data_IF_433174803891
#
_entry.id   IF_433174803891
#
_cell.length_a   1.000
_cell.length_b   1.000
_cell.length_c   1.000
_cell.angle_alpha   90.00
_cell.angle_beta   90.00
_cell.angle_gamma   90.00
#
_symmetry.space_group_name_H-M   'P 1'
#
loop_
_entity.id
_entity.type
_entity.pdbx_description
1 polymer ?
#
# COMPACT_ATOMS: atom_id res chain seq x y z
N UNK A 1 -42.81 30.82 -1.26
CA UNK A 1 -42.99 29.35 -0.20
C UNK A 1 -41.58 28.45 -0.82
N UNK A 2 -40.59 28.49 -1.64
CA UNK A 2 -39.75 27.64 -1.89
C UNK A 2 -38.47 27.01 -1.29
N UNK A 3 -38.37 27.72 0.24
CA UNK A 3 -37.31 27.66 0.85
C UNK A 3 -36.71 26.76 2.03
N UNK A 4 -37.77 25.19 1.52
CA UNK A 4 -38.10 24.66 3.12
C UNK A 4 -37.97 23.13 2.16
N UNK A 5 -37.37 22.76 0.78
CA UNK A 5 -37.11 21.85 0.29
C UNK A 5 -35.64 21.72 0.09
N UNK A 6 -34.99 22.75 -0.25
CA UNK A 6 -33.31 22.77 -0.37
C UNK A 6 -32.34 22.16 0.54
N UNK A 7 -33.18 22.55 2.02
CA UNK A 7 -32.17 22.29 3.13
C UNK A 7 -32.42 20.95 3.78
N UNK A 8 -33.64 19.99 3.34
CA UNK A 8 -33.88 19.15 3.69
C UNK A 8 -33.39 17.41 2.98
N UNK A 9 -33.45 18.04 1.61
CA UNK A 9 -32.75 17.17 0.99
C UNK A 9 -31.01 17.27 0.75
N UNK A 10 -30.44 18.35 2.03
CA UNK A 10 -28.80 18.69 2.23
C UNK A 10 -28.85 17.73 3.21
N UNK A 11 -29.71 17.73 4.50
CA UNK A 11 -29.88 17.21 5.80
C UNK A 11 -29.68 15.67 5.53
N UNK A 12 -30.52 14.89 4.63
CA UNK A 12 -30.71 13.34 3.88
C UNK A 12 -29.75 12.85 3.17
N UNK A 13 -28.62 13.66 2.15
CA UNK A 13 -27.37 13.46 1.75
C UNK A 13 -26.07 13.57 2.69
N UNK A 14 -26.19 14.21 3.43
CA UNK A 14 -25.21 13.78 5.22
C UNK A 14 -25.44 12.85 5.68
N UNK A 15 -26.65 12.46 6.20
CA UNK A 15 -26.77 11.51 6.44
C UNK A 15 -26.53 9.91 5.82
N UNK A 16 -27.14 10.01 5.05
CA UNK A 16 -26.79 8.83 3.85
C UNK A 16 -25.10 8.61 3.66
N UNK A 17 -24.48 9.57 3.71
CA UNK A 17 -22.87 10.00 3.48
C UNK A 17 -22.09 9.28 4.67
N UNK A 18 -22.61 9.61 5.82
CA UNK A 18 -22.33 9.46 6.99
C UNK A 18 -22.71 7.52 7.62
N UNK A 19 -23.93 6.91 7.05
CA UNK A 19 -24.09 5.54 7.11
C UNK A 19 -23.31 4.92 6.20
N UNK A 20 -23.02 5.11 4.75
CA UNK A 20 -21.70 4.78 3.76
C UNK A 20 -20.73 5.10 4.44
N UNK A 21 -19.98 5.67 4.80
CA UNK A 21 -18.56 5.59 5.22
C UNK A 21 -18.76 4.61 6.83
N UNK A 22 -19.80 4.19 7.20
CA UNK A 22 -19.61 2.92 8.66
C UNK A 22 -19.80 1.80 8.06
N UNK A 23 -20.46 1.94 6.70
CA UNK A 23 -20.42 0.40 5.78
C UNK A 23 -18.89 -0.34 5.41
N UNK A 24 -18.22 1.11 4.86
CA UNK A 24 -16.88 0.81 4.20
C UNK A 24 -16.02 0.27 5.60
N UNK A 25 -16.50 0.63 7.00
CA UNK A 25 -14.90 0.48 7.76
C UNK A 25 -15.55 -1.14 8.55
N UNK A 26 -16.75 -1.53 8.21
CA UNK A 26 -17.27 -3.47 8.54
C UNK A 26 -16.22 -4.42 7.33
N UNK A 27 -16.39 -3.72 5.96
CA UNK A 27 -15.82 -4.35 4.95
C UNK A 27 -14.40 -4.68 5.51
N UNK A 28 -13.80 -3.91 5.79
CA UNK A 28 -11.96 -3.51 5.89
C UNK A 28 -11.98 -4.20 7.02
N UNK A 29 -13.22 -4.40 8.38
CA UNK A 29 -13.20 -5.27 9.00
C UNK A 29 -12.74 -7.16 8.91
N UNK A 30 -13.97 -6.82 8.02
CA UNK A 30 -14.09 -8.51 7.47
C UNK A 30 -13.20 -8.96 6.97
N UNK A 31 -12.76 -8.02 5.94
CA UNK A 31 -11.11 -8.33 5.58
C UNK A 31 -10.41 -9.04 6.26
N UNK A 32 -9.53 -8.39 7.07
CA UNK A 32 -8.64 -7.93 8.36
C UNK A 32 -8.66 -9.33 8.78
N UNK A 33 -10.32 -9.46 9.32
CA UNK A 33 -10.45 -10.59 9.76
C UNK A 33 -9.91 -12.06 9.76
N UNK A 34 -10.57 -12.17 8.39
CA UNK A 34 -10.18 -13.46 7.23
C UNK A 34 -8.85 -13.16 7.23
N UNK A 35 -8.04 -12.54 6.48
CA UNK A 35 -6.45 -12.20 6.24
C UNK A 35 -5.94 -12.34 7.75
N UNK A 36 -6.04 -12.60 8.77
CA UNK A 36 -5.58 -12.49 9.68
C UNK A 36 -5.55 -13.99 10.65
N UNK A 37 -6.63 -14.92 10.01
CA UNK A 37 -6.34 -15.98 9.95
C UNK A 37 -5.97 -17.34 8.58
N UNK A 38 -5.44 -16.75 7.87
CA UNK A 38 -4.67 -16.83 6.75
C UNK A 38 -6.02 -17.32 5.63
N UNK A 39 -6.82 -17.05 5.55
CA UNK A 39 -8.13 -17.46 4.67
C UNK A 39 -8.06 -15.96 3.65
N UNK A 40 -7.46 -16.30 2.70
CA UNK A 40 -6.98 -15.12 1.74
C UNK A 40 -8.04 -15.60 0.42
N UNK A 41 -8.69 -16.34 0.54
CA UNK A 41 -9.65 -16.85 -0.49
C UNK A 41 -11.12 -15.85 -0.63
N UNK A 42 -11.33 -16.01 1.43
CA UNK A 42 -12.31 -15.46 1.32
C UNK A 42 -11.86 -13.89 2.08
N UNK A 43 -11.44 -13.11 1.73
CA UNK A 43 -10.63 -12.51 2.64
C UNK A 43 -10.64 -11.43 0.73
N UNK A 44 -10.34 -12.28 -0.11
CA UNK A 44 -9.89 -11.54 -1.78
C UNK A 44 -11.78 -11.71 -2.38
N UNK A 45 -12.31 -12.85 -1.88
CA UNK A 45 -13.96 -12.29 -2.56
C UNK A 45 -14.56 -11.34 -1.83
N UNK A 46 -14.76 -11.34 -0.58
CA UNK A 46 -14.84 -9.92 -0.33
C UNK A 46 -14.23 -8.56 -0.45
N UNK A 47 -12.99 -8.87 -1.10
CA UNK A 47 -12.81 -7.49 -1.63
C UNK A 47 -12.72 -7.44 -2.91
N UNK A 48 -13.33 -8.65 -3.50
CA UNK A 48 -14.03 -8.41 -4.91
C UNK A 48 -15.52 -7.62 -5.13
N UNK A 49 -16.13 -8.10 -3.85
CA UNK A 49 -17.49 -7.72 -3.75
C UNK A 49 -17.99 -6.21 -3.47
N UNK A 50 -16.67 -5.84 -2.77
CA UNK A 50 -16.38 -4.41 -2.26
C UNK A 50 -17.29 -3.05 -3.66
N UNK A 51 -18.17 -2.57 -3.29
CA UNK A 51 -18.54 -1.70 -4.60
C UNK A 51 -17.84 -0.50 -4.21
N UNK A 52 -17.04 0.10 -3.12
CA UNK A 52 -15.89 0.98 -3.33
C UNK A 52 -14.78 0.92 -2.08
N UNK A 53 -13.50 0.79 -2.87
CA UNK A 53 -12.01 0.18 -2.30
C UNK A 53 -11.54 1.24 -1.95
N UNK A 54 -11.07 1.23 -0.60
CA UNK A 54 -10.45 2.43 0.26
C UNK A 54 -8.64 1.73 -0.08
N UNK A 55 -7.65 3.35 0.54
CA UNK A 55 -6.50 2.59 0.57
C UNK A 55 -6.50 1.53 1.80
N UNK A 56 -7.09 1.54 2.44
CA UNK A 56 -6.88 0.23 3.89
C UNK A 56 -7.25 -0.90 3.31
N UNK A 57 -8.28 -1.27 2.11
CA UNK A 57 -9.26 -2.23 1.79
C UNK A 57 -7.79 -2.90 0.71
N UNK A 58 -6.81 -2.54 0.03
CA UNK A 58 -6.28 -2.67 -1.16
C UNK A 58 -4.89 -2.95 -0.07
N UNK A 59 -3.89 -2.10 0.98
CA UNK A 59 -3.18 -2.89 2.02
C UNK A 59 -3.32 -4.07 2.27
N UNK A 60 -5.03 -4.09 2.94
CA UNK A 60 -4.95 -5.56 3.87
C UNK A 60 -4.91 -6.85 2.22
N UNK A 61 -5.26 -6.67 1.58
CA UNK A 61 -5.29 -7.81 0.79
C UNK A 61 -4.33 -7.89 0.09
N UNK A 62 -3.32 -6.87 -0.14
CA UNK A 62 -2.08 -6.84 -0.63
C UNK A 62 -0.75 -7.81 0.58
N UNK A 63 -1.02 -7.15 1.43
CA UNK A 63 -0.48 -7.74 2.71
C UNK A 63 -0.76 -9.14 2.95
N UNK A 64 -2.32 -9.44 3.20
CA UNK A 64 -2.48 -10.52 3.45
C UNK A 64 -1.90 -11.86 2.20
N UNK A 65 -2.22 -11.33 1.00
CA UNK A 65 -1.17 -12.38 -0.38
C UNK A 65 0.31 -12.42 0.12
N UNK A 66 1.02 -11.60 0.61
CA UNK A 66 2.57 -11.30 0.64
C UNK A 66 2.62 -11.90 1.72
N UNK A 67 1.86 -12.12 3.29
CA UNK A 67 2.33 -12.74 3.70
C UNK A 67 1.75 -13.98 3.95
N UNK A 68 0.73 -14.96 2.95
CA UNK A 68 0.65 -16.11 2.63
C UNK A 68 1.57 -16.67 1.38
N UNK A 69 2.34 -15.49 0.95
CA UNK A 69 3.47 -16.82 -0.03
C UNK A 69 2.70 -16.43 -1.35
N UNK A 70 1.63 -15.60 -1.75
CA UNK A 70 0.97 -15.76 -2.74
C UNK A 70 1.37 -14.35 -3.07
N UNK A 71 3.29 -14.49 -3.86
CA UNK A 71 3.41 -13.14 -4.16
C UNK A 71 3.19 -12.52 -5.75
N UNK A 72 2.65 -13.68 -6.39
CA UNK A 72 2.14 -12.90 -8.04
C UNK A 72 1.08 -12.25 -7.47
N UNK A 73 0.11 -12.51 -7.15
CA UNK A 73 -1.31 -11.78 -6.70
C UNK A 73 -0.95 -10.67 -5.99
N UNK A 74 -0.06 -10.80 -5.02
CA UNK A 74 0.14 -9.21 -4.00
C UNK A 74 0.19 -8.47 -4.94
N UNK A 75 1.28 -8.76 -6.04
CA UNK A 75 1.98 -7.96 -7.24
C UNK A 75 0.72 -7.53 -8.32
N UNK A 76 0.17 -8.28 -8.52
CA UNK A 76 -0.74 -8.11 -9.32
C UNK A 76 -2.46 -6.95 -8.88
N UNK A 77 -2.45 -7.21 -7.66
CA UNK A 77 -3.76 -6.74 -6.66
C UNK A 77 -2.79 -5.17 -6.56
N UNK A 78 -1.21 -5.30 -6.22
CA UNK A 78 -0.85 -3.61 -6.41
C UNK A 78 -0.71 -3.13 -7.76
N UNK A 79 -0.51 -3.78 -8.86
CA UNK A 79 -0.56 -3.07 -10.11
C UNK A 79 -2.38 -2.51 -10.36
N UNK A 80 -2.86 -3.48 -9.77
CA UNK A 80 -4.27 -2.96 -10.14
C UNK A 80 -4.64 -1.48 -9.05
N UNK A 81 -4.45 -1.54 -8.24
CA UNK A 81 -4.30 -0.60 -6.90
C UNK A 81 -3.96 1.31 -7.90
N UNK A 82 -2.81 0.75 -8.37
CA UNK A 82 -2.21 1.84 -9.09
C UNK A 82 -2.98 2.13 -10.56
N UNK A 83 -3.46 1.45 -10.63
CA UNK A 83 -4.02 1.46 -12.40
C UNK A 83 -5.33 2.22 -11.86
N UNK A 84 -6.24 2.18 -10.49
CA UNK A 84 -7.28 2.80 -10.04
C UNK A 84 -6.65 4.56 -9.79
N UNK A 85 -5.18 4.94 -9.43
CA UNK A 85 -4.65 5.86 -8.91
C UNK A 85 -4.72 6.23 -7.31
N UNK A 86 -4.85 5.10 -7.16
CA UNK A 86 -4.58 5.02 -5.60
C UNK A 86 -2.74 4.94 -4.61
N UNK A 87 -2.54 5.93 -4.36
CA UNK A 87 -1.77 6.05 -3.36
C UNK A 87 -0.86 4.96 -2.42
N UNK A 88 -0.37 3.87 -3.18
CA UNK A 88 0.24 2.87 -1.49
C UNK A 88 1.30 3.87 -0.75
N UNK A 89 0.74 3.48 0.65
CA UNK A 89 1.25 4.08 1.61
C UNK A 89 2.47 3.28 2.18
N UNK A 90 3.29 3.03 3.09
CA UNK A 90 4.26 2.46 3.55
C UNK A 90 4.30 0.90 3.81
N UNK A 91 3.02 0.34 4.78
CA UNK A 91 3.09 -1.00 4.78
C UNK A 91 2.76 -1.79 3.34
N UNK A 92 1.70 -0.77 2.35
CA UNK A 92 1.89 -1.31 0.58
C UNK A 92 3.21 -1.80 0.28
N UNK A 93 3.93 -0.63 0.48
CA UNK A 93 5.13 -0.76 -0.19
C UNK A 93 6.21 -1.38 0.73
N UNK A 94 6.12 -1.61 1.73
CA UNK A 94 7.26 -2.93 2.29
C UNK A 94 6.55 -4.55 2.09
N UNK A 95 5.26 -4.47 2.15
CA UNK A 95 4.67 -6.17 1.54
C UNK A 95 4.85 -6.48 -0.18
N UNK A 96 5.19 -5.39 -0.80
CA UNK A 96 4.99 -5.51 -1.96
C UNK A 96 6.25 -5.53 -2.45
N UNK A 97 7.46 -5.04 -2.00
CA UNK A 97 8.96 -4.97 -1.89
C UNK A 97 9.16 -6.32 -1.17
N UNK A 98 8.79 -6.94 -0.46
CA UNK A 98 9.45 -8.24 0.01
C UNK A 98 8.41 -9.20 -0.91
N UNK A 99 7.35 -9.36 -1.65
CA UNK A 99 7.01 -9.53 -3.04
C UNK A 99 8.04 -9.84 -4.00
N UNK A 100 8.32 -9.00 -3.86
CA UNK A 100 9.84 -8.36 -5.43
C UNK A 100 11.04 -9.75 -4.92
N UNK A 101 11.16 -9.30 -3.82
CA UNK A 101 12.74 -9.85 -3.21
C UNK A 101 12.25 -11.44 -3.34
N UNK A 102 11.28 -12.01 -3.11
CA UNK A 102 10.78 -13.71 -3.12
C UNK A 102 10.53 -13.82 -4.52
N UNK A 103 10.41 -13.47 -5.58
CA UNK A 103 10.06 -13.86 -6.94
C UNK A 103 11.27 -13.06 -8.09
N UNK A 104 12.09 -12.18 -7.24
CA UNK A 104 13.21 -12.33 -8.14
C UNK A 104 12.65 -10.79 -9.04
N UNK A 105 11.68 -9.94 -8.66
CA UNK A 105 10.81 -9.31 -9.56
C UNK A 105 11.53 -7.61 -9.48
N UNK A 106 13.00 -8.06 -10.40
CA UNK A 106 14.29 -6.65 -10.34
C UNK A 106 13.53 -5.09 -10.57
N UNK A 107 13.05 -5.18 -11.92
CA UNK A 107 12.48 -4.40 -12.37
C UNK A 107 11.42 -3.58 -11.62
N UNK A 108 10.43 -4.15 -10.93
CA UNK A 108 9.57 -3.18 -10.07
C UNK A 108 10.00 -3.19 -8.99
N UNK A 109 11.18 -3.69 -8.57
CA UNK A 109 11.60 -3.28 -6.83
C UNK A 109 12.24 -1.86 -7.46
N UNK A 110 12.65 -1.73 -8.49
CA UNK A 110 13.58 -0.77 -8.74
C UNK A 110 12.73 0.15 -9.29
N UNK A 111 11.15 0.22 -9.68
CA UNK A 111 10.30 1.03 -9.92
C UNK A 111 9.73 2.12 -8.38
N UNK A 112 9.77 1.11 -7.53
CA UNK A 112 9.20 1.49 -6.08
C UNK A 112 10.16 2.14 -5.16
N UNK A 113 11.57 1.44 -5.68
CA UNK A 113 12.81 2.48 -4.72
C UNK A 113 12.83 3.86 -5.49
N UNK A 114 12.35 3.78 -6.55
CA UNK A 114 12.39 5.22 -7.17
C UNK A 114 11.12 5.95 -6.76
N UNK A 115 9.62 5.57 -6.72
CA UNK A 115 8.60 5.97 -6.09
C UNK A 115 8.96 6.53 -4.76
N UNK A 116 9.50 5.75 -3.70
CA UNK A 116 10.02 5.85 -2.70
C UNK A 116 10.72 7.36 -2.48
N UNK A 117 11.63 7.24 -3.04
CA UNK A 117 12.40 8.76 -3.26
C UNK A 117 11.78 9.77 -3.61
N UNK A 118 10.87 10.22 -4.86
CA UNK A 118 10.37 11.10 -5.16
C UNK A 118 8.54 10.97 -4.65
N UNK A 119 8.51 10.94 -3.85
CA UNK A 119 7.58 10.93 -2.94
C UNK A 119 7.94 10.80 -0.84
N UNK A 120 9.53 11.18 -0.95
CA UNK A 120 9.79 11.73 0.11
C UNK A 120 9.68 11.11 1.45
N UNK A 121 9.50 9.35 1.02
CA UNK A 121 9.36 8.44 1.94
C UNK A 121 10.89 7.69 2.83
N UNK A 122 10.83 8.73 4.27
CA UNK A 122 11.89 8.14 4.84
C UNK A 122 12.60 6.21 4.61
N UNK A 123 13.72 6.35 3.92
CA UNK A 123 14.01 4.63 4.56
C UNK A 123 14.78 4.58 5.91
N UNK A 124 13.18 4.37 6.49
CA UNK A 124 13.66 4.14 8.09
C UNK A 124 14.27 2.34 8.19
N UNK A 125 14.35 2.09 8.95
CA UNK A 125 15.02 0.39 9.40
C UNK A 125 14.44 -0.26 8.62
N UNK A 126 12.71 -0.41 8.16
CA UNK A 126 11.93 -1.41 7.89
C UNK A 126 12.09 -1.43 6.45
N UNK A 127 11.53 0.19 5.81
CA UNK A 127 12.01 0.14 4.75
C UNK A 127 13.16 -0.47 3.77
N UNK A 128 14.40 0.52 4.28
CA UNK A 128 15.32 0.21 3.96
C UNK A 128 16.08 -1.33 4.01
N UNK A 129 16.11 -1.98 5.20
CA UNK A 129 15.82 -2.95 5.30
C UNK A 129 15.29 -4.08 4.02
N UNK A 130 13.69 -4.03 4.15
CA UNK A 130 13.16 -4.39 2.77
C UNK A 130 14.03 -4.37 1.18
N UNK A 131 14.39 -2.80 1.06
CA UNK A 131 14.59 -2.95 -0.40
C UNK A 131 16.67 -3.26 -0.67
N UNK A 132 17.24 -3.54 0.69
CA UNK A 132 18.06 -4.49 1.07
C UNK A 132 18.07 -5.82 0.54
N UNK A 133 16.98 -5.95 1.34
CA UNK A 133 16.97 -7.70 1.01
C UNK A 133 16.46 -7.86 -0.69
N UNK A 134 15.74 -7.42 -1.04
CA UNK A 134 15.16 -7.36 -2.10
C UNK A 134 16.44 -7.26 -3.82
N UNK A 135 17.15 -6.48 -3.10
CA UNK A 135 18.14 -6.47 -4.24
C UNK A 135 19.12 -7.60 -4.25
N UNK A 136 19.51 -8.06 -2.87
CA UNK A 136 20.23 -9.22 -2.39
C UNK A 136 19.81 -9.98 -3.01
N UNK A 137 18.11 -10.43 -3.13
CA UNK A 137 17.55 -11.61 -3.39
C UNK A 137 17.65 -11.81 -5.28
N UNK A 138 17.65 -10.46 -5.56
CA UNK A 138 17.27 -10.48 -7.15
C UNK A 138 18.76 -10.05 -7.72
N UNK A 139 19.81 -10.90 -7.34
CA UNK A 139 21.28 -11.28 -7.38
C UNK A 139 22.18 -9.33 -7.79
N UNK A 140 21.82 -8.64 -7.54
CA UNK A 140 21.68 -7.11 -7.63
C UNK A 140 23.35 -6.61 -6.44
N UNK A 141 24.17 -7.44 -6.22
CA UNK A 141 24.87 -7.00 -4.82
C UNK A 141 25.66 -5.59 -5.33
N UNK A 142 25.95 -4.90 -6.63
CA UNK A 142 26.56 -4.01 -7.30
C UNK A 142 25.33 -2.55 -6.93
N UNK A 143 24.16 -2.89 -6.65
CA UNK A 143 23.39 -1.45 -6.37
C UNK A 143 23.09 -2.16 -5.07
N UNK A 144 23.12 -2.87 -4.54
CA UNK A 144 22.47 -3.07 -3.14
C UNK A 144 23.19 -2.30 -1.60
N UNK A 145 25.00 -2.08 -2.14
CA UNK A 145 25.70 -1.12 -1.68
C UNK A 145 25.65 0.31 -2.12
N UNK A 146 24.83 0.61 -3.35
CA UNK A 146 24.30 1.80 -3.49
C UNK A 146 22.93 2.54 -2.58
N UNK A 147 21.93 1.39 -2.54
CA UNK A 147 20.91 1.33 -1.49
C UNK A 147 21.44 1.52 -0.18
N UNK A 148 22.12 1.01 0.40
CA UNK A 148 23.21 1.50 1.95
C UNK A 148 23.41 2.87 1.53
N UNK A 149 24.25 2.83 0.42
CA UNK A 149 24.97 4.13 0.39
C UNK A 149 23.81 5.68 0.44
N UNK A 150 22.87 5.48 -0.16
CA UNK A 150 21.34 6.56 0.28
C UNK A 150 20.93 6.60 0.89
N UNK A 151 20.50 5.49 1.60
CA UNK A 151 20.36 5.66 3.33
C UNK A 151 21.10 6.51 3.97
N UNK A 152 22.14 5.99 3.96
CA UNK A 152 23.44 6.41 4.69
C UNK A 152 23.78 8.05 4.71
N UNK A 153 23.41 8.42 2.87
CA UNK A 153 23.50 9.74 2.17
C UNK A 153 22.62 10.95 2.43
N UNK A 154 20.96 10.39 2.67
CA UNK A 154 20.12 11.69 2.74
C UNK A 154 20.25 11.93 4.24
N UNK A 155 20.61 11.73 5.28
CA UNK A 155 20.80 11.92 6.69
C UNK A 155 21.55 12.79 6.57
N UNK A 156 22.51 13.35 5.84
CA UNK A 156 23.29 14.82 5.83
C UNK A 156 23.15 15.11 4.73
N UNK A 157 22.09 15.57 4.13
CA UNK A 157 22.04 16.40 3.11
C UNK A 157 20.34 16.93 3.66
N UNK A 158 19.48 16.99 4.69
CA UNK A 158 18.43 17.36 5.19
C UNK A 158 19.63 18.37 6.90
N UNK A 159 20.41 18.12 6.81
CA UNK A 159 20.98 18.92 8.11
C UNK A 159 21.90 20.27 7.31
N UNK A 160 21.56 20.49 5.75
CA UNK A 160 22.36 21.70 5.05
C UNK A 160 21.12 22.68 4.57
N UNK A 161 20.12 22.38 4.84
CA UNK A 161 19.28 22.97 4.54
C UNK A 161 18.10 24.43 5.89
N UNK A 162 18.56 24.34 6.66
CA UNK A 162 18.15 25.08 7.76
C UNK A 162 19.37 26.00 8.52
N UNK A 163 19.75 27.04 7.14
CA UNK A 163 20.28 28.33 7.65
C UNK A 163 19.59 29.36 6.73
#
# INVERSE_FOLDING_TARGET
MENKNKARDSEDEDEAEVREESREAVWNTMIDGYASVGDVESAAQLFSEMPKRDLISWTIIITCYAQNKQYVEALAVFSEMKSQGISPDEVTLTSVISACAHIGARDLGKEIHLYLMRNGFDLDVYLGSALIDMYAKCGSLDRSLCGVLQIAGQKSLLLEFDD
#
